data_IF_162883924770
#
_entry.id   IF_162883924770
#
_cell.length_a   1.000
_cell.length_b   1.000
_cell.length_c   1.000
_cell.angle_alpha   90.00
_cell.angle_beta   90.00
_cell.angle_gamma   90.00
#
_symmetry.space_group_name_H-M   'P 1'
#
loop_
_entity.id
_entity.type
_entity.pdbx_description
1 polymer ?
#
# COMPACT_ATOMS: atom_id res chain seq x y z
N UNK A 1 22.64 -17.48 -6.39
CA UNK A 1 23.65 -17.18 -7.50
C UNK A 1 24.22 -15.96 -7.21
N UNK A 2 25.40 -15.90 -7.64
CA UNK A 2 26.34 -14.56 -7.54
C UNK A 2 26.48 -14.32 -9.16
N UNK A 3 26.21 -13.20 -9.67
CA UNK A 3 26.13 -12.86 -10.69
C UNK A 3 27.52 -11.74 -10.97
N UNK A 4 28.83 -12.52 -11.61
CA UNK A 4 29.68 -11.44 -11.69
C UNK A 4 29.98 -10.93 -12.87
N UNK A 5 30.12 -9.73 -12.60
CA UNK A 5 29.64 -8.42 -14.00
C UNK A 5 31.37 -8.07 -13.84
N UNK A 6 32.02 -8.10 -13.74
CA UNK A 6 33.40 -7.83 -13.00
C UNK A 6 34.79 -7.74 -14.89
N UNK A 7 34.03 -9.05 -15.79
CA UNK A 7 34.66 -9.33 -16.53
C UNK A 7 33.58 -9.10 -18.08
N UNK A 8 32.36 -8.67 -17.24
CA UNK A 8 31.46 -8.17 -18.65
C UNK A 8 30.88 -7.11 -18.06
N UNK A 9 31.17 -6.16 -18.01
CA UNK A 9 30.60 -5.04 -17.34
C UNK A 9 29.83 -4.36 -18.80
N UNK A 10 28.64 -3.90 -18.70
CA UNK A 10 27.89 -3.06 -19.67
C UNK A 10 28.41 -1.80 -20.25
N UNK A 11 28.67 -1.48 -21.37
CA UNK A 11 28.67 -0.16 -22.09
C UNK A 11 28.57 0.95 -21.21
N UNK A 12 28.96 1.59 -20.77
CA UNK A 12 27.95 3.21 -20.52
C UNK A 12 28.56 4.65 -20.95
N UNK A 13 28.16 5.26 -21.40
CA UNK A 13 28.12 6.84 -21.83
C UNK A 13 28.67 7.51 -20.52
N UNK A 14 28.61 6.93 -19.09
CA UNK A 14 29.34 7.61 -17.76
C UNK A 14 28.08 7.94 -17.37
N UNK A 15 27.30 8.44 -17.98
CA UNK A 15 25.60 8.79 -16.82
C UNK A 15 24.87 7.44 -16.62
N UNK A 16 24.03 7.34 -15.53
CA UNK A 16 23.24 6.39 -14.90
C UNK A 16 22.26 7.49 -13.96
N UNK A 17 21.31 6.98 -14.36
CA UNK A 17 19.66 7.27 -13.73
C UNK A 17 19.47 5.81 -13.12
N UNK A 18 19.30 5.70 -12.11
CA UNK A 18 18.10 4.96 -11.15
C UNK A 18 16.92 4.67 -11.60
N UNK A 19 16.56 3.33 -12.23
CA UNK A 19 15.13 3.52 -12.78
C UNK A 19 14.45 1.82 -11.70
N UNK A 20 13.24 1.84 -12.16
CA UNK A 20 13.17 0.80 -11.06
C UNK A 20 12.65 1.21 -9.49
N UNK A 21 13.04 0.87 -8.84
CA UNK A 21 12.92 1.85 -7.34
C UNK A 21 13.01 3.09 -6.96
N UNK A 22 13.68 3.78 -7.84
CA UNK A 22 13.68 5.18 -8.08
C UNK A 22 12.69 6.02 -8.92
N UNK A 23 11.39 4.81 -9.42
CA UNK A 23 10.23 5.08 -10.10
C UNK A 23 9.19 5.91 -9.55
N UNK A 24 9.85 6.07 -7.81
CA UNK A 24 8.43 6.50 -7.30
C UNK A 24 7.93 7.88 -7.31
N UNK A 25 6.44 7.76 -7.20
CA UNK A 25 5.94 9.16 -7.84
C UNK A 25 6.09 9.94 -6.39
N UNK A 26 6.36 11.28 -6.79
CA UNK A 26 7.17 12.19 -5.56
C UNK A 26 6.02 12.55 -4.54
N UNK A 27 6.59 12.42 -3.38
CA UNK A 27 5.59 13.16 -2.25
C UNK A 27 4.92 14.13 -2.55
N UNK A 28 3.54 13.92 -1.74
CA UNK A 28 2.54 14.90 -2.09
C UNK A 28 1.92 15.02 -3.47
N UNK A 29 1.73 13.96 -4.13
CA UNK A 29 1.32 13.56 -5.48
C UNK A 29 0.13 12.76 -4.83
N UNK A 30 -1.38 14.20 -5.74
CA UNK A 30 -2.44 13.22 -5.85
C UNK A 30 -2.80 12.49 -6.88
N UNK A 31 -2.85 11.08 -7.36
CA UNK A 31 -3.67 10.56 -7.86
C UNK A 31 -5.21 10.27 -8.05
N UNK A 32 -5.52 10.12 -9.04
CA UNK A 32 -6.87 8.90 -8.92
C UNK A 32 -6.52 7.67 -9.52
N UNK A 33 -6.77 6.72 -8.29
CA UNK A 33 -6.93 5.72 -8.44
C UNK A 33 -7.53 4.46 -7.96
N UNK A 34 -7.70 3.26 -8.64
CA UNK A 34 -8.47 2.21 -8.08
C UNK A 34 -8.01 1.46 -7.62
N UNK A 35 -8.80 0.37 -6.78
CA UNK A 35 -8.44 -0.49 -6.02
C UNK A 35 -8.40 -2.06 -6.88
N UNK A 36 -7.16 -2.62 -7.08
CA UNK A 36 -7.33 -3.71 -8.24
C UNK A 36 -7.39 -4.92 -7.54
N UNK A 37 -6.48 -4.81 -6.09
CA UNK A 37 -6.75 -6.19 -5.67
C UNK A 37 -6.60 -6.01 -4.06
N UNK A 38 -7.42 -6.79 -3.54
CA UNK A 38 -6.85 -6.28 -1.94
C UNK A 38 -6.78 -8.03 -1.48
N UNK A 39 -6.25 -8.19 -0.02
CA UNK A 39 -5.90 -9.57 0.32
C UNK A 39 -5.65 -9.27 1.81
N UNK A 40 -5.96 -10.11 2.30
CA UNK A 40 -5.15 -10.55 4.37
C UNK A 40 -4.20 -11.12 3.93
N UNK A 41 -3.48 -10.65 4.69
CA UNK A 41 -1.91 -11.66 5.02
C UNK A 41 -1.73 -11.59 6.56
N UNK A 42 -1.66 -12.75 7.14
CA UNK A 42 -0.92 -13.51 8.60
C UNK A 42 0.12 -13.79 8.63
N UNK A 43 1.20 -13.63 9.80
CA UNK A 43 2.35 -13.95 10.04
C UNK A 43 2.24 -15.41 10.61
N UNK A 44 3.06 -16.49 10.69
CA UNK A 44 3.19 -17.67 11.69
C UNK A 44 3.99 -17.06 12.77
N UNK A 45 3.20 -17.87 13.58
CA UNK A 45 3.85 -17.32 15.35
C UNK A 45 3.49 -15.80 15.53
N UNK A 46 2.86 -15.37 15.05
CA UNK A 46 2.43 -13.76 15.39
C UNK A 46 0.85 -13.54 14.87
N UNK A 47 0.31 -12.42 16.13
CA UNK A 47 -0.80 -11.88 16.10
C UNK A 47 -1.01 -11.29 14.63
N UNK A 48 -0.06 -11.11 14.14
CA UNK A 48 0.39 -9.39 13.06
C UNK A 48 -0.82 -10.15 11.71
N UNK A 49 -1.08 -9.22 11.32
CA UNK A 49 -2.40 -8.86 10.51
C UNK A 49 -2.64 -7.72 9.35
N UNK A 50 -2.36 -7.62 8.29
CA UNK A 50 -2.22 -6.96 7.53
C UNK A 50 -3.46 -6.95 6.30
N UNK A 51 -3.81 -5.80 5.52
CA UNK A 51 -4.13 -5.68 4.11
C UNK A 51 -3.19 -5.23 3.14
N UNK A 52 -3.64 -6.13 2.35
CA UNK A 52 -2.59 -5.88 0.89
C UNK A 52 -3.66 -5.06 0.15
N UNK A 53 -3.12 -3.99 -0.53
CA UNK A 53 -3.99 -3.44 -1.63
C UNK A 53 -3.26 -3.00 -2.71
N UNK A 54 -3.27 -3.42 -3.61
CA UNK A 54 -2.90 -3.07 -5.14
C UNK A 54 -3.70 -2.16 -5.51
N UNK A 55 -3.17 -0.87 -6.27
CA UNK A 55 -4.09 0.09 -6.80
C UNK A 55 -3.62 0.49 -7.65
N UNK A 56 -3.96 0.97 -8.92
CA UNK A 56 -3.90 1.13 -10.35
C UNK A 56 -4.67 2.38 -10.62
N UNK A 57 -3.20 3.38 -11.38
CA UNK A 57 -3.42 4.73 -11.36
C UNK A 57 -4.40 5.38 -12.53
N UNK A 58 -5.04 6.16 -12.81
CA UNK A 58 -5.44 6.76 -13.43
C UNK A 58 -5.66 7.85 -14.40
N UNK A 59 -5.35 8.61 -13.28
CA UNK A 59 -4.91 9.99 -13.57
C UNK A 59 -3.67 10.57 -12.34
N UNK A 60 -3.18 11.76 -12.79
CA UNK A 60 -3.04 12.15 -14.44
C UNK A 60 -2.50 11.15 -15.08
N UNK A 61 -2.12 11.53 -16.42
CA UNK A 61 -2.00 10.75 -17.45
C UNK A 61 -0.25 10.32 -17.63
N UNK A 62 0.13 11.05 -17.16
CA UNK A 62 1.43 11.03 -16.76
C UNK A 62 2.02 9.79 -16.07
N UNK A 63 1.36 9.28 -15.19
CA UNK A 63 1.23 8.53 -14.08
C UNK A 63 0.04 7.26 -14.32
N UNK A 64 -0.56 7.12 -15.39
CA UNK A 64 -1.24 6.42 -16.04
C UNK A 64 -0.85 5.04 -15.68
N UNK A 65 -1.99 4.04 -15.56
CA UNK A 65 -0.83 2.39 -15.50
C UNK A 65 -0.58 1.99 -14.80
N UNK A 66 0.48 3.08 -13.93
CA UNK A 66 1.26 2.91 -12.65
C UNK A 66 0.80 2.23 -11.77
N UNK A 67 1.28 1.08 -10.95
CA UNK A 67 0.75 0.48 -10.11
C UNK A 67 1.50 0.69 -8.86
N UNK A 68 0.89 0.76 -7.62
CA UNK A 68 1.31 1.17 -6.70
C UNK A 68 1.04 0.01 -5.61
N UNK A 69 1.44 -0.22 -4.35
CA UNK A 69 0.43 -0.96 -3.05
C UNK A 69 0.97 -0.42 -1.79
N UNK A 70 -0.22 -1.23 -0.85
CA UNK A 70 -0.59 -0.26 0.10
C UNK A 70 -0.24 -1.50 1.29
N UNK A 71 0.20 -1.45 2.63
CA UNK A 71 0.01 -2.54 3.75
C UNK A 71 -1.21 -1.56 4.42
N UNK A 72 -2.05 -2.05 4.96
CA UNK A 72 -2.63 -1.61 6.07
C UNK A 72 -2.55 -2.47 7.11
N UNK A 73 -2.00 -2.23 8.63
CA UNK A 73 -1.69 -2.77 9.48
C UNK A 73 -2.89 -3.02 10.41
N UNK A 74 -3.64 -4.13 10.36
CA UNK A 74 -4.85 -4.55 11.13
C UNK A 74 -4.98 -4.66 12.65
N UNK A 75 -4.29 -5.45 12.63
CA UNK A 75 -3.96 -6.36 13.87
C UNK A 75 -2.02 -6.24 14.15
N UNK A 76 -1.61 -5.63 15.00
CA UNK A 76 -0.12 -5.32 15.78
C UNK A 76 0.64 -5.16 14.71
N UNK A 77 1.88 -5.31 15.23
CA UNK A 77 3.13 -5.71 14.16
C UNK A 77 4.02 -6.70 15.15
N UNK A 78 4.71 -7.29 14.30
CA UNK A 78 5.41 -8.32 14.72
C UNK A 78 6.30 -8.00 16.50
N UNK A 79 5.45 -8.64 17.35
CA UNK A 79 5.54 -8.64 18.82
C UNK A 79 7.49 -9.09 19.21
N UNK A 80 8.30 -9.74 18.22
CA UNK A 80 9.21 -10.38 18.29
C UNK A 80 10.29 -8.81 18.17
N UNK A 81 9.45 -7.81 17.35
CA UNK A 81 10.43 -6.52 16.99
C UNK A 81 11.25 -6.07 17.90
N UNK A 82 12.48 -5.63 17.91
CA UNK A 82 13.15 -5.12 19.41
C UNK A 82 12.63 -3.38 19.08
N UNK A 83 11.48 -3.06 18.51
CA UNK A 83 11.23 -2.14 18.23
C UNK A 83 9.77 -1.74 18.32
N UNK A 84 9.35 -3.08 18.82
CA UNK A 84 8.09 -3.29 19.61
C UNK A 84 7.70 -2.60 20.83
N UNK A 85 6.29 -1.01 20.97
CA UNK A 85 5.65 -0.77 21.47
C UNK A 85 4.58 -0.78 21.75
N UNK A 86 3.77 -1.22 22.46
CA UNK A 86 2.56 -1.38 22.64
C UNK A 86 1.79 -0.23 22.42
N UNK A 87 2.04 0.91 23.32
CA UNK A 87 1.10 1.97 23.69
C UNK A 87 1.37 2.55 21.59
N UNK A 88 2.45 2.40 21.27
CA UNK A 88 2.40 2.77 20.13
C UNK A 88 1.53 1.99 18.56
N UNK A 89 1.61 0.61 19.17
CA UNK A 89 0.50 -0.13 18.45
C UNK A 89 -0.74 0.08 18.41
N UNK A 90 -1.26 0.65 19.84
CA UNK A 90 -2.85 0.91 20.05
C UNK A 90 -3.07 2.06 18.73
N UNK A 91 -2.16 2.90 18.45
CA UNK A 91 -2.50 3.89 17.73
C UNK A 91 -2.49 3.91 15.70
N UNK A 92 -0.91 3.13 16.04
CA UNK A 92 -0.98 2.52 14.49
C UNK A 92 -2.14 1.51 14.47
N UNK A 93 -2.80 0.96 15.07
CA UNK A 93 -4.31 0.19 14.79
C UNK A 93 -5.53 1.46 14.13
N UNK A 94 -5.09 1.80 15.32
CA UNK A 94 -6.38 3.39 15.19
C UNK A 94 -6.02 4.43 14.19
N UNK A 95 -4.97 4.30 13.46
CA UNK A 95 -5.11 4.86 12.19
C UNK A 95 -5.33 4.13 11.09
N UNK A 96 -4.67 2.98 11.16
CA UNK A 96 -4.83 2.19 9.81
C UNK A 96 -6.27 1.37 9.77
N UNK A 97 -6.99 1.42 10.99
CA UNK A 97 -9.01 1.45 10.65
C UNK A 97 -9.38 2.71 10.18
N UNK A 98 -8.48 3.81 10.03
CA UNK A 98 -9.57 5.09 10.05
C UNK A 98 -9.04 5.02 8.37
N UNK A 99 -8.14 4.53 8.00
CA UNK A 99 -7.34 4.64 6.67
C UNK A 99 -8.54 3.95 6.29
N UNK A 100 -8.58 2.28 6.52
CA UNK A 100 -9.49 1.46 6.07
C UNK A 100 -10.79 2.25 6.11
N UNK A 101 -11.63 2.32 7.24
CA UNK A 101 -12.72 3.18 7.03
C UNK A 101 -12.82 4.51 6.04
N UNK A 102 -11.95 5.25 5.76
CA UNK A 102 -12.37 5.97 4.61
C UNK A 102 -11.97 5.33 2.99
N UNK A 103 -11.15 4.48 2.90
CA UNK A 103 -11.11 3.66 1.73
C UNK A 103 -12.26 3.05 1.60
N UNK A 104 -12.84 2.18 2.71
CA UNK A 104 -14.66 1.44 2.62
C UNK A 104 -15.74 2.36 2.27
N UNK A 105 -15.53 3.38 2.87
CA UNK A 105 -16.90 4.90 2.74
C UNK A 105 -16.69 5.38 0.93
N UNK A 106 -15.65 5.17 0.47
CA UNK A 106 -15.43 5.39 -0.76
C UNK A 106 -16.19 4.65 -1.83
N UNK A 107 -15.85 3.10 -1.18
CA UNK A 107 -16.24 1.97 -1.83
C UNK A 107 -17.76 1.67 -1.98
N UNK A 108 -18.48 2.57 -1.03
CA UNK A 108 -20.27 2.64 -0.56
C UNK A 108 -20.03 1.96 0.40
N UNK A 109 -19.15 1.56 1.63
CA UNK A 109 -19.97 1.75 3.18
C UNK A 109 -20.35 0.27 3.42
N UNK A 110 -19.78 -0.63 2.56
CA UNK A 110 -19.88 -1.87 3.04
C UNK A 110 -19.80 -3.05 3.94
N UNK A 111 -18.58 -2.78 4.03
CA UNK A 111 -17.50 -2.99 5.03
C UNK A 111 -17.82 -3.07 6.32
N UNK A 112 -18.24 -1.52 6.56
CA UNK A 112 -18.29 -1.38 8.19
C UNK A 112 -19.93 -1.68 8.56
N UNK A 113 -20.66 -1.95 7.22
CA UNK A 113 -22.21 -2.63 7.83
C UNK A 113 -21.78 -4.04 8.16
N UNK A 114 -20.66 -4.72 7.81
CA UNK A 114 -20.88 -6.09 8.01
C UNK A 114 -20.96 -6.35 9.66
N UNK A 115 -20.41 -5.18 10.50
CA UNK A 115 -19.73 -5.29 12.07
C UNK A 115 -19.37 -6.25 12.77
N UNK A 116 -18.23 -7.07 11.54
CA UNK A 116 -17.45 -8.51 11.68
C UNK A 116 -16.28 -7.93 10.64
N UNK A 117 -15.49 -8.63 10.91
CA UNK A 117 -14.02 -9.35 10.27
C UNK A 117 -14.69 -9.44 8.91
N UNK A 118 -14.22 -8.94 7.60
CA UNK A 118 -14.33 -9.21 6.39
C UNK A 118 -13.68 -10.30 5.84
N UNK A 119 -14.54 -11.39 5.37
CA UNK A 119 -13.57 -12.20 4.15
C UNK A 119 -12.90 -11.65 3.37
N UNK A 120 -11.70 -12.36 2.92
CA UNK A 120 -11.31 -11.81 1.63
C UNK A 120 -11.95 -11.94 0.05
N UNK A 121 -13.36 -12.59 0.34
CA UNK A 121 -14.20 -12.41 -0.88
C UNK A 121 -15.29 -11.54 -0.53
N UNK A 122 -15.33 -11.06 0.36
CA UNK A 122 -16.18 -9.86 0.52
C UNK A 122 -15.76 -8.22 0.36
N UNK A 123 -13.77 -8.61 1.12
CA UNK A 123 -13.45 -7.82 0.46
C UNK A 123 -13.34 -7.35 -1.00
N UNK A 124 -12.59 -8.39 -1.17
CA UNK A 124 -13.34 -8.19 -3.18
C UNK A 124 -14.42 -7.52 -3.45
N UNK A 125 -15.42 -8.16 -3.16
CA UNK A 125 -16.41 -7.66 -3.59
C UNK A 125 -17.32 -6.17 -3.27
N UNK A 126 -16.49 -5.65 -2.58
CA UNK A 126 -16.99 -4.88 -1.77
C UNK A 126 -15.76 -3.42 -2.32
N UNK A 127 -14.39 -3.45 -2.48
CA UNK A 127 -13.65 -2.90 -2.59
C UNK A 127 -12.60 -2.31 -3.23
N UNK A 128 -12.70 -3.60 -4.75
CA UNK A 128 -11.83 -3.97 -5.65
C UNK A 128 -12.67 -3.09 -6.42
N UNK A 129 -12.40 -1.86 -7.59
CA UNK A 129 -13.15 -1.74 -8.39
C UNK A 129 -12.86 -0.08 -8.09
N UNK A 130 -13.26 -0.20 -6.73
CA UNK A 130 -12.93 1.56 -5.70
C UNK A 130 -12.77 2.37 -6.73
N UNK A 131 -12.69 3.91 -6.56
CA UNK A 131 -11.91 4.13 -7.82
C UNK A 131 -11.91 5.71 -6.57
N UNK A 132 -11.18 6.55 -6.50
CA UNK A 132 -10.85 7.65 -4.95
C UNK A 132 -9.27 8.44 -5.58
N UNK A 133 -9.47 9.94 -4.77
CA UNK A 133 -8.03 10.75 -5.05
C UNK A 133 -7.09 9.51 -3.92
N UNK A 134 -5.79 9.79 -4.41
CA UNK A 134 -4.90 8.69 -3.33
C UNK A 134 -4.14 9.88 -3.09
N UNK A 135 -3.76 10.40 -2.29
CA UNK A 135 -2.56 11.17 -2.03
C UNK A 135 -1.08 10.28 -1.83
N UNK A 136 -0.04 10.14 -2.66
CA UNK A 136 1.20 9.34 -2.30
C UNK A 136 1.83 10.56 -1.35
N UNK A 137 2.79 9.13 -1.16
CA UNK A 137 4.27 9.72 -0.09
C UNK A 137 5.30 8.74 -0.28
N UNK A 138 6.12 9.14 -0.14
CA UNK A 138 8.08 8.60 -0.02
C UNK A 138 7.90 7.84 1.23
N UNK A 139 8.31 7.41 1.87
CA UNK A 139 9.25 6.33 2.86
C UNK A 139 10.01 5.44 2.96
N UNK A 140 11.47 5.41 2.98
CA UNK A 140 12.57 5.14 2.84
C UNK A 140 12.96 4.61 1.36
N UNK A 141 12.68 5.53 0.58
CA UNK A 141 12.45 5.08 -1.01
C UNK A 141 11.37 4.55 -1.49
N UNK A 142 10.56 4.40 -0.58
CA UNK A 142 9.17 3.40 -0.94
C UNK A 142 7.93 4.48 -1.40
N UNK A 143 7.18 4.14 -1.77
CA UNK A 143 5.85 4.45 -2.57
C UNK A 143 4.74 4.22 -0.99
N UNK A 144 4.72 4.81 -0.49
CA UNK A 144 3.55 5.18 0.44
C UNK A 144 2.21 5.58 0.04
N UNK A 145 0.75 5.39 0.73
CA UNK A 145 -0.72 6.22 0.61
C UNK A 145 -0.24 6.83 2.39
N UNK A 146 0.01 8.29 1.97
CA UNK A 146 -0.67 9.44 2.77
C UNK A 146 -2.40 9.61 3.05
N UNK A 147 -3.32 9.52 2.52
CA UNK A 147 -4.02 9.95 2.43
C UNK A 147 -5.01 9.10 1.14
N UNK A 148 -6.39 9.50 1.78
CA UNK A 148 -7.10 9.26 0.29
C UNK A 148 -8.57 10.01 0.21
N UNK A 149 -9.47 10.22 -0.26
CA UNK A 149 -10.66 11.44 -0.54
C UNK A 149 -11.23 11.10 -1.32
N UNK A 150 -12.39 10.96 -1.52
CA UNK A 150 -13.83 10.73 -2.14
C UNK A 150 -13.46 11.27 -4.00
N UNK A 151 -14.18 10.83 -4.89
CA UNK A 151 -13.94 10.66 -6.35
C UNK A 151 -14.61 11.49 -6.79
#
# INVERSE_FOLDING_TARGET
MAIDYWGEMPESTGDYEQKGGGNVIPEGTRVLASVEEIKTQTFDGSDHESLNLKWRVEEPEEYNNRVFFQTININGSCQLSQYYDESKQEKKIKDAFRMLSAIDKNAGGNISKLMRKPTDAELTQHIVAAKMWVNLGVYNNKQIVRGVSAF
#
